data_IF_973174559616
#
_entry.id   IF_973174559616
#
_cell.length_a   1.000
_cell.length_b   1.000
_cell.length_c   1.000
_cell.angle_alpha   90.00
_cell.angle_beta   90.00
_cell.angle_gamma   90.00
#
_symmetry.space_group_name_H-M   'P 1'
#
loop_
_entity.id
_entity.type
_entity.pdbx_description
1 polymer ?
#
# COMPACT_ATOMS: atom_id res chain seq x y z
N UNK A 1 9.36 -31.87 12.19
CA UNK A 1 10.12 -31.62 11.11
C UNK A 1 9.69 -30.31 10.20
N UNK A 2 10.81 -29.32 10.84
CA UNK A 2 10.40 -27.83 10.10
C UNK A 2 10.86 -28.12 8.63
N UNK A 3 9.37 -27.44 8.17
CA UNK A 3 9.14 -26.84 6.39
C UNK A 3 10.17 -26.13 5.90
N UNK A 4 11.23 -26.54 4.97
CA UNK A 4 12.34 -26.23 4.51
C UNK A 4 11.94 -24.89 4.06
N UNK A 5 13.01 -23.67 4.14
CA UNK A 5 12.82 -22.47 3.38
C UNK A 5 12.60 -22.73 2.23
N UNK A 6 11.75 -22.39 1.00
CA UNK A 6 11.72 -22.06 0.05
C UNK A 6 12.50 -20.97 -0.33
N UNK A 7 13.66 -21.22 -1.28
CA UNK A 7 14.06 -19.98 -2.17
C UNK A 7 13.59 -19.33 -2.84
N UNK A 8 13.15 -18.13 -2.94
CA UNK A 8 12.50 -16.93 -3.88
C UNK A 8 13.04 -17.44 -4.91
N UNK A 9 12.58 -18.17 -6.54
CA UNK A 9 12.98 -18.03 -7.29
C UNK A 9 13.55 -16.51 -7.96
N UNK A 10 14.80 -16.10 -8.09
CA UNK A 10 15.37 -14.96 -8.71
C UNK A 10 14.91 -14.63 -9.86
N UNK A 11 13.69 -12.84 -9.31
CA UNK A 11 13.09 -12.31 -10.21
C UNK A 11 14.17 -11.37 -11.13
N UNK A 12 13.45 -11.16 -12.30
CA UNK A 12 14.73 -11.14 -13.09
C UNK A 12 15.42 -9.27 -12.71
N UNK A 13 16.66 -9.37 -12.69
CA UNK A 13 17.61 -8.60 -12.36
C UNK A 13 17.21 -7.43 -12.93
N UNK A 14 16.64 -6.43 -12.29
CA UNK A 14 16.28 -4.94 -12.33
C UNK A 14 17.77 -4.49 -13.09
N UNK A 15 17.45 -3.87 -14.42
CA UNK A 15 18.41 -3.16 -15.19
C UNK A 15 18.84 -1.74 -14.46
N UNK A 16 20.32 -1.71 -13.83
CA UNK A 16 20.45 -0.27 -13.35
C UNK A 16 20.32 0.86 -14.14
N UNK A 17 18.75 1.65 -14.48
CA UNK A 17 19.06 2.32 -15.14
C UNK A 17 18.12 3.21 -14.58
N UNK A 18 18.91 4.20 -13.24
CA UNK A 18 18.58 5.23 -13.12
C UNK A 18 18.46 6.32 -13.71
N UNK A 19 16.93 6.72 -14.20
CA UNK A 19 16.57 8.00 -15.07
C UNK A 19 15.36 7.78 -15.90
N UNK A 20 14.03 8.24 -15.16
CA UNK A 20 13.04 9.33 -15.50
C UNK A 20 12.34 8.50 -16.65
N UNK A 21 10.87 8.57 -16.48
CA UNK A 21 9.74 8.11 -16.36
C UNK A 21 9.87 6.75 -17.84
N UNK A 22 10.38 5.90 -17.58
CA UNK A 22 10.38 4.96 -18.74
C UNK A 22 9.48 3.99 -18.78
N UNK A 23 9.18 2.85 -19.75
CA UNK A 23 8.32 1.72 -19.61
C UNK A 23 8.05 1.59 -18.68
N UNK A 24 6.76 1.85 -17.94
CA UNK A 24 5.93 1.08 -17.04
C UNK A 24 5.66 2.02 -16.27
N UNK A 25 6.59 3.47 -16.28
CA UNK A 25 6.14 4.46 -15.15
C UNK A 25 5.19 5.49 -15.55
N UNK A 26 4.06 5.53 -14.81
CA UNK A 26 2.91 7.02 -15.10
C UNK A 26 3.14 7.55 -13.88
N UNK A 27 1.76 8.52 -13.93
CA UNK A 27 0.84 9.11 -12.85
C UNK A 27 -0.30 9.71 -12.96
N UNK A 28 -1.32 9.37 -11.53
CA UNK A 28 -2.59 9.49 -11.63
C UNK A 28 -3.13 10.73 -10.73
N UNK A 29 -2.45 11.34 -10.04
CA UNK A 29 -2.02 12.18 -9.02
C UNK A 29 -0.89 12.79 -8.70
N UNK A 30 -0.61 12.48 -7.41
CA UNK A 30 0.97 13.73 -7.21
C UNK A 30 2.14 12.47 -7.10
N UNK A 31 1.47 11.05 -7.45
CA UNK A 31 2.66 10.29 -6.83
C UNK A 31 3.09 9.66 -8.49
N UNK A 32 4.47 9.14 -8.48
CA UNK A 32 4.87 8.21 -9.48
C UNK A 32 4.27 6.72 -9.19
N UNK A 33 4.20 5.82 -10.08
CA UNK A 33 3.78 4.57 -10.04
C UNK A 33 4.43 3.68 -11.01
N UNK A 34 4.87 2.61 -10.98
CA UNK A 34 5.21 1.38 -11.66
C UNK A 34 4.66 0.06 -11.77
N UNK A 35 4.40 0.39 -12.70
CA UNK A 35 3.44 -1.13 -13.61
C UNK A 35 4.10 -2.12 -14.55
N UNK A 36 4.73 -3.25 -13.60
CA UNK A 36 5.84 -3.74 -14.48
C UNK A 36 5.33 -5.50 -13.27
N UNK A 37 4.65 -6.65 -14.78
CA UNK A 37 4.34 -7.66 -14.10
C UNK A 37 5.53 -8.62 -13.41
N UNK A 38 5.61 -9.02 -12.22
CA UNK A 38 6.36 -9.99 -12.09
C UNK A 38 7.53 -9.20 -10.80
N UNK A 39 7.39 -8.15 -10.72
CA UNK A 39 7.87 -7.03 -9.46
C UNK A 39 7.08 -7.44 -8.12
N UNK A 40 7.93 -8.00 -7.10
CA UNK A 40 7.26 -7.17 -5.33
C UNK A 40 7.13 -6.19 -5.39
N UNK A 41 6.04 -5.62 -5.35
CA UNK A 41 5.64 -4.37 -5.07
C UNK A 41 4.70 -4.01 -4.09
N UNK A 42 5.41 -2.68 -2.77
CA UNK A 42 4.66 -2.87 -1.41
C UNK A 42 4.01 -1.63 -1.93
N UNK A 43 2.68 -1.23 -1.34
CA UNK A 43 1.38 -0.26 -1.57
C UNK A 43 0.75 0.16 -0.48
N UNK A 44 0.99 1.14 -0.40
CA UNK A 44 0.06 2.01 0.33
C UNK A 44 -1.20 2.74 0.15
N UNK A 45 -2.60 2.43 0.40
CA UNK A 45 -4.10 3.46 0.23
C UNK A 45 -4.32 3.88 1.76
N UNK A 46 -5.18 4.62 1.17
CA UNK A 46 -6.08 4.93 2.39
C UNK A 46 -7.25 5.56 2.65
N UNK A 47 -7.83 5.75 3.59
CA UNK A 47 -9.03 6.56 3.73
C UNK A 47 -9.43 7.82 2.94
N UNK A 48 -10.24 8.39 2.29
CA UNK A 48 -10.15 9.80 1.90
C UNK A 48 -9.80 11.08 2.68
N UNK A 49 -10.44 10.98 4.03
CA UNK A 49 -10.36 11.89 5.52
C UNK A 49 -9.04 11.44 5.75
N UNK A 50 -8.17 10.72 5.65
CA UNK A 50 -7.44 9.71 6.92
C UNK A 50 -5.95 11.61 6.94
N UNK A 51 -5.95 11.54 5.19
CA UNK A 51 -4.98 13.06 5.24
C UNK A 51 -5.70 14.36 4.36
N UNK A 52 -6.28 15.67 5.33
CA UNK A 52 -6.90 16.16 4.45
C UNK A 52 -6.14 17.30 3.38
N UNK A 53 -6.80 17.45 2.20
CA UNK A 53 -6.14 17.67 1.04
C UNK A 53 -5.84 19.54 1.13
N UNK A 54 -5.75 19.90 1.74
CA UNK A 54 -5.05 21.15 2.37
C UNK A 54 -4.21 20.82 3.09
N UNK A 55 -3.66 19.67 4.00
CA UNK A 55 -1.96 19.59 4.43
C UNK A 55 -1.51 18.69 3.24
N UNK A 56 -1.78 18.19 2.59
CA UNK A 56 -1.27 17.40 1.30
C UNK A 56 -0.42 19.01 0.15
N UNK A 57 -1.17 19.70 -0.04
CA UNK A 57 -1.27 20.93 -0.78
C UNK A 57 -0.39 21.65 -0.01
N UNK A 58 0.00 21.81 1.27
CA UNK A 58 0.73 23.06 2.14
C UNK A 58 1.85 21.50 2.17
N UNK A 59 2.19 20.61 2.04
CA UNK A 59 3.16 20.15 2.20
C UNK A 59 3.92 20.01 0.78
N UNK A 60 3.08 19.83 -0.28
CA UNK A 60 3.71 20.33 -1.71
C UNK A 60 4.00 21.34 -2.05
N UNK A 61 3.75 22.47 -1.63
CA UNK A 61 4.35 23.44 -1.51
C UNK A 61 5.58 24.05 -0.78
N UNK A 62 5.47 23.64 0.94
CA UNK A 62 6.93 24.09 1.26
C UNK A 62 7.89 22.69 0.90
N UNK A 63 7.51 21.46 -0.36
CA UNK A 63 8.31 21.00 -0.71
C UNK A 63 9.27 21.36 -2.33
N UNK A 64 8.67 22.74 -2.35
CA UNK A 64 8.49 22.86 -3.85
C UNK A 64 8.44 22.04 -5.08
N UNK A 65 7.49 21.06 -4.58
CA UNK A 65 7.39 19.23 -5.49
C UNK A 65 6.62 19.89 -6.66
N UNK A 66 7.18 19.40 -7.62
CA UNK A 66 7.03 19.37 -8.82
C UNK A 66 6.56 18.21 -9.76
N UNK A 67 5.48 18.34 -10.52
CA UNK A 67 4.87 16.51 -10.80
C UNK A 67 6.48 16.04 -11.86
N UNK A 68 6.95 16.50 -12.57
CA UNK A 68 8.50 16.45 -13.72
C UNK A 68 9.37 15.80 -12.37
N UNK A 69 9.39 15.79 -11.24
CA UNK A 69 10.22 15.16 -10.65
C UNK A 69 10.72 13.79 -10.72
N UNK A 70 12.08 13.74 -10.64
CA UNK A 70 12.37 11.89 -10.53
C UNK A 70 11.66 11.25 -9.20
N UNK A 71 11.65 10.07 -9.28
CA UNK A 71 11.11 9.39 -8.60
C UNK A 71 11.65 9.07 -7.21
N UNK A 72 12.88 9.10 -7.14
CA UNK A 72 14.08 8.98 -5.88
C UNK A 72 14.35 10.71 -5.90
N UNK A 73 13.61 11.31 -6.22
CA UNK A 73 13.97 13.08 -5.68
C UNK A 73 13.82 12.94 -4.09
N UNK A 74 14.49 13.91 -3.42
CA UNK A 74 14.33 14.05 -2.01
C UNK A 74 13.01 14.64 -1.42
N UNK A 75 12.28 15.37 -2.29
CA UNK A 75 10.83 15.91 -2.16
C UNK A 75 9.85 14.79 -2.15
N UNK A 76 9.96 13.59 -2.52
CA UNK A 76 9.52 12.77 -3.12
C UNK A 76 9.49 12.18 -1.88
N UNK A 77 10.38 11.95 -1.58
CA UNK A 77 11.27 10.92 -0.47
C UNK A 77 10.65 11.24 1.14
N UNK A 78 10.78 12.56 1.44
CA UNK A 78 9.91 13.98 1.98
C UNK A 78 9.06 13.98 2.58
N UNK A 79 7.80 13.99 1.41
CA UNK A 79 6.34 14.03 1.46
C UNK A 79 5.98 12.49 1.83
N UNK A 80 6.30 11.59 0.84
CA UNK A 80 5.74 9.98 1.39
C UNK A 80 6.17 9.74 3.12
N UNK A 81 7.40 10.12 3.52
CA UNK A 81 7.54 10.10 5.02
C UNK A 81 6.93 10.83 5.45
N UNK A 82 6.20 12.25 5.50
CA UNK A 82 5.04 13.29 6.11
C UNK A 82 4.12 12.38 6.07
N UNK A 83 3.61 11.90 4.71
CA UNK A 83 2.32 11.19 4.34
C UNK A 83 2.26 9.73 5.60
N UNK A 84 3.09 9.27 5.31
CA UNK A 84 2.57 8.15 6.67
C UNK A 84 2.73 8.49 7.88
N UNK A 85 3.91 9.01 8.22
CA UNK A 85 3.71 10.06 9.54
C UNK A 85 2.18 10.07 10.01
N UNK A 86 1.86 10.87 9.05
CA UNK A 86 0.17 11.66 9.34
C UNK A 86 -0.92 10.55 9.47
N UNK A 87 -0.50 9.21 8.53
CA UNK A 87 -1.66 8.03 8.76
C UNK A 87 -1.47 7.32 9.55
N UNK A 88 -0.07 7.11 10.28
CA UNK A 88 0.27 6.10 11.60
C UNK A 88 -0.51 7.18 12.47
N UNK A 89 -0.38 8.02 12.53
CA UNK A 89 -0.83 9.27 14.01
C UNK A 89 -2.54 8.92 14.09
N UNK A 90 -3.50 8.27 12.97
CA UNK A 90 -4.40 7.68 12.98
C UNK A 90 -5.77 8.84 12.81
N UNK A 91 -5.03 10.01 12.07
CA UNK A 91 -6.69 10.36 11.44
C UNK A 91 -7.61 10.54 10.84
N UNK A 92 -8.45 11.25 10.77
CA UNK A 92 -9.75 11.10 9.99
C UNK A 92 -11.09 9.59 10.66
N UNK A 93 -12.25 9.39 10.13
CA UNK A 93 -13.15 8.79 11.18
C UNK A 93 -12.53 7.25 11.50
N UNK A 94 -11.42 6.49 10.85
CA UNK A 94 -10.66 5.28 11.07
C UNK A 94 -11.89 4.59 10.93
N UNK A 95 -12.26 4.38 9.74
CA UNK A 95 -13.73 3.17 9.05
C UNK A 95 -12.99 1.88 9.46
N UNK A 96 -12.12 1.52 9.04
CA UNK A 96 -11.18 0.76 9.23
C UNK A 96 -10.94 0.20 10.64
N UNK A 97 -11.10 0.44 11.36
CA UNK A 97 -11.54 -0.32 12.85
C UNK A 97 -12.31 -0.58 13.68
N UNK A 98 -13.70 -0.74 12.53
CA UNK A 98 -15.02 -1.94 12.56
C UNK A 98 -14.79 -3.09 11.65
N UNK A 99 -14.83 -3.94 12.69
CA UNK A 99 -14.22 -5.39 12.23
C UNK A 99 -14.92 -5.71 11.16
N UNK A 100 -16.50 -5.33 10.45
CA UNK A 100 -17.11 -5.23 9.24
C UNK A 100 -16.46 -4.98 8.15
N UNK A 101 -16.20 -3.78 8.19
CA UNK A 101 -15.40 -3.02 7.06
C UNK A 101 -14.14 -3.63 6.66
N UNK A 102 -13.23 -4.06 7.97
CA UNK A 102 -11.82 -4.16 7.80
C UNK A 102 -11.82 -6.03 6.94
N UNK A 103 -12.70 -6.56 7.63
CA UNK A 103 -13.06 -7.95 7.05
C UNK A 103 -13.62 -7.97 5.72
N UNK A 104 -14.20 -6.81 5.04
CA UNK A 104 -14.96 -6.62 3.69
C UNK A 104 -13.27 -6.12 2.73
N UNK A 105 -12.38 -5.70 3.37
CA UNK A 105 -10.92 -5.40 2.59
C UNK A 105 -10.38 -6.68 2.92
N UNK A 106 -9.99 -7.54 4.03
CA UNK A 106 -9.52 -8.53 3.72
C UNK A 106 -9.92 -9.61 2.82
N UNK A 107 -11.22 -9.51 2.57
CA UNK A 107 -11.65 -10.50 1.85
C UNK A 107 -11.67 -10.09 -0.09
N UNK A 108 -11.51 -8.51 0.14
CA UNK A 108 -11.40 -8.19 -1.15
C UNK A 108 -9.68 -8.39 -1.92
N UNK A 109 -8.76 -8.21 -0.57
CA UNK A 109 -7.37 -8.72 -1.05
C UNK A 109 -6.98 -9.91 -1.10
N UNK A 110 -7.62 -11.29 -0.57
CA UNK A 110 -7.91 -12.16 -0.66
C UNK A 110 -8.61 -12.81 -2.07
N UNK A 111 -9.68 -12.44 -2.74
CA UNK A 111 -10.50 -12.91 -3.44
C UNK A 111 -9.89 -13.23 -4.71
N UNK A 112 -8.30 -12.41 -5.30
CA UNK A 112 -7.87 -12.74 -6.46
C UNK A 112 -6.80 -13.53 -6.57
N UNK A 113 -6.15 -13.39 -5.25
CA UNK A 113 -4.99 -14.31 -4.72
C UNK A 113 -4.53 -15.37 -4.82
N UNK A 114 -3.34 -15.91 -6.10
CA UNK A 114 -2.80 -16.66 -6.82
C UNK A 114 -4.12 -17.25 -8.28
N UNK A 115 -4.77 -15.75 -8.77
CA UNK A 115 -5.31 -15.62 -10.07
C UNK A 115 -4.86 -14.47 -10.27
N UNK A 116 -4.93 -13.02 -9.89
CA UNK A 116 -4.32 -12.18 -10.40
C UNK A 116 -2.62 -11.55 -10.22
N UNK A 117 -2.68 -11.72 -8.91
CA UNK A 117 -0.99 -11.50 -8.01
C UNK A 117 -0.97 -12.51 -6.99
N UNK A 118 -0.01 -12.25 -6.11
CA UNK A 118 0.35 -13.24 -4.84
C UNK A 118 -0.03 -12.10 -4.18
N UNK A 119 -0.72 -12.62 -2.80
CA UNK A 119 -0.46 -11.74 -1.57
C UNK A 119 0.50 -12.04 -0.56
N UNK A 120 1.39 -11.41 -0.55
CA UNK A 120 2.91 -11.73 0.45
C UNK A 120 2.90 -11.20 1.87
N UNK A 121 2.18 -9.99 2.24
CA UNK A 121 2.19 -9.43 2.96
C UNK A 121 0.99 -8.33 3.07
N UNK A 122 0.42 -7.96 3.94
CA UNK A 122 -0.77 -7.23 4.70
C UNK A 122 -1.08 -6.99 5.61
N UNK A 123 -1.53 -5.44 6.08
CA UNK A 123 -1.57 -4.75 7.15
C UNK A 123 -3.11 -3.73 7.15
N UNK A 124 -4.17 -3.91 7.88
CA UNK A 124 -4.85 -3.15 7.25
C UNK A 124 -4.90 -2.44 9.05
N UNK A 125 -4.38 -1.08 8.83
CA UNK A 125 -4.61 -0.14 9.85
C UNK A 125 -5.87 0.59 9.66
N UNK A 126 -6.15 1.56 11.02
CA UNK A 126 -7.30 2.30 11.16
C UNK A 126 -7.80 3.32 9.85
N UNK A 127 -6.92 3.33 9.07
CA UNK A 127 -7.35 4.68 8.03
C UNK A 127 -6.64 4.45 6.86
N UNK A 128 -5.57 3.30 6.66
CA UNK A 128 -5.09 3.20 5.36
C UNK A 128 -4.10 1.26 5.57
N UNK A 129 -4.24 0.85 4.11
CA UNK A 129 -4.22 -0.65 4.23
C UNK A 129 -2.46 -0.73 3.65
N UNK A 130 -1.38 -1.57 4.04
CA UNK A 130 -0.15 -1.71 3.52
C UNK A 130 -0.13 -3.02 2.98
N UNK A 131 -0.15 -3.52 1.65
CA UNK A 131 0.09 -4.45 1.17
C UNK A 131 1.44 -4.91 0.42
N UNK A 132 1.73 -6.11 0.87
CA UNK A 132 2.72 -6.50 -0.40
C UNK A 132 2.63 -7.20 -1.48
N UNK A 133 2.63 -7.44 -2.44
CA UNK A 133 2.17 -8.11 -3.57
C UNK A 133 3.41 -8.41 -4.81
N UNK A 134 2.76 -9.89 -5.55
CA UNK A 134 3.60 -9.82 -6.80
C UNK A 134 2.30 -9.87 -8.03
N UNK A 135 2.60 -8.60 -9.00
CA UNK A 135 1.64 -8.72 -9.82
C UNK A 135 1.63 -10.22 -11.39
N UNK A 136 0.60 -10.87 -11.75
CA UNK A 136 1.15 -11.20 -13.13
C UNK A 136 0.47 -10.60 -14.22
N UNK A 137 1.17 -11.11 -15.04
CA UNK A 137 1.03 -10.40 -16.65
C UNK A 137 -0.64 -10.63 -17.45
N UNK A 138 -1.00 -9.63 -17.30
CA UNK A 138 -2.14 -9.54 -17.84
C UNK A 138 -3.06 -8.99 -16.47
N UNK A 139 -2.53 -8.48 -15.55
CA UNK A 139 -3.03 -8.27 -14.54
C UNK A 139 -2.15 -6.57 -14.14
N UNK A 140 -2.51 -5.73 -14.97
CA UNK A 140 -1.54 -4.28 -14.33
C UNK A 140 -1.57 -3.94 -12.87
N UNK A 141 -1.26 -3.30 -11.89
CA UNK A 141 -1.74 -2.88 -10.40
C UNK A 141 -2.40 -2.02 -10.88
N UNK A 142 -2.39 -0.61 -11.31
CA UNK A 142 -3.38 -0.01 -11.64
C UNK A 142 -4.91 -0.97 -11.49
N UNK A 143 -5.21 -1.72 -12.32
CA UNK A 143 -6.58 -2.29 -11.97
C UNK A 143 -6.85 -3.35 -11.02
N UNK A 144 -5.39 -4.16 -10.44
CA UNK A 144 -5.52 -4.41 -9.10
C UNK A 144 -6.21 -3.35 -8.11
N UNK A 145 -5.58 -2.58 -7.90
CA UNK A 145 -5.81 -1.38 -6.57
C UNK A 145 -7.31 -1.41 -7.17
N UNK A 146 -8.00 -0.35 -8.53
CA UNK A 146 -9.02 0.09 -9.01
C UNK A 146 -10.09 -1.27 -8.51
N UNK A 147 -10.13 -2.45 -8.61
CA UNK A 147 -11.17 -3.61 -8.58
C UNK A 147 -11.00 -3.52 -6.88
N UNK A 148 -9.87 -3.57 -5.66
CA UNK A 148 -10.46 -3.43 -4.63
C UNK A 148 -11.14 -2.24 -4.10
N UNK A 149 -10.47 -0.92 -4.42
CA UNK A 149 -11.32 0.28 -3.89
C UNK A 149 -12.80 0.36 -4.37
N UNK A 150 -12.98 -0.27 -5.61
CA UNK A 150 -13.93 0.00 -6.11
C UNK A 150 -14.84 -0.51 -4.88
N UNK A 151 -14.71 -1.79 -5.23
CA UNK A 151 -15.85 -2.54 -4.88
C UNK A 151 -15.81 -2.76 -3.38
N UNK A 152 -14.90 -2.72 -2.47
CA UNK A 152 -15.01 -2.22 -0.78
C UNK A 152 -15.53 -0.85 -0.56
N UNK A 153 -14.57 0.31 -1.57
CA UNK A 153 -15.80 1.56 -1.13
C UNK A 153 -17.29 1.74 -1.41
N UNK A 154 -17.83 0.81 -2.20
CA UNK A 154 -19.16 0.39 -2.49
C UNK A 154 -19.80 0.12 -1.02
N UNK A 155 -19.43 -1.24 -1.19
CA UNK A 155 -19.82 -2.47 -0.15
C UNK A 155 -20.06 -1.25 1.66
N UNK A 156 -18.45 -0.95 1.86
CA UNK A 156 -18.45 0.26 2.70
C UNK A 156 -19.16 1.19 3.25
N UNK A 157 -19.58 2.11 1.99
CA UNK A 157 -20.23 3.09 2.44
C UNK A 157 -21.80 2.90 2.28
N UNK A 158 -22.23 1.67 1.42
CA UNK A 158 -23.84 0.72 2.43
C UNK A 158 -23.69 0.51 3.54
N UNK A 159 -22.57 -0.15 4.55
CA UNK A 159 -22.53 -0.99 5.44
C UNK A 159 -22.53 0.58 6.47
N UNK A 160 -21.57 1.87 6.21
CA UNK A 160 -22.22 3.00 7.08
C UNK A 160 -22.79 3.93 6.49
N UNK A 161 -23.65 3.38 5.70
CA UNK A 161 -25.15 4.52 5.38
C UNK A 161 -24.85 6.08 4.73
N UNK A 162 -23.79 5.85 4.29
CA UNK A 162 -22.46 7.11 3.33
C UNK A 162 -22.65 7.34 2.18
N UNK A 163 -22.51 8.29 1.76
CA UNK A 163 -22.24 8.19 0.43
C UNK A 163 -20.75 9.40 0.11
N UNK A 164 -19.98 9.24 -1.22
CA UNK A 164 -18.92 10.19 -1.78
C UNK A 164 -17.80 9.48 -1.80
N UNK A 165 -16.76 10.05 -1.87
CA UNK A 165 -15.21 9.03 -1.31
C UNK A 165 -15.30 8.07 -0.05
N UNK A 166 -14.49 7.22 -0.28
CA UNK A 166 -14.07 6.23 0.70
C UNK A 166 -12.66 6.05 0.85
N UNK A 167 -11.62 5.98 -0.57
CA UNK A 167 -10.76 5.93 -0.51
C UNK A 167 -9.94 7.21 -1.00
N UNK A 168 -8.77 7.89 -0.93
CA UNK A 168 -8.04 8.82 -1.25
C UNK A 168 -7.96 8.23 -2.63
N UNK A 169 -8.05 9.53 -3.40
CA UNK A 169 -7.75 8.79 -5.11
C UNK A 169 -6.37 8.30 -5.51
N UNK A 170 -5.47 8.91 -4.84
CA UNK A 170 -4.15 8.47 -4.96
C UNK A 170 -4.10 7.39 -3.94
N UNK A 171 -2.35 6.79 -4.63
CA UNK A 171 -1.78 5.53 -3.86
C UNK A 171 -0.28 5.87 -3.81
N UNK A 172 -0.07 4.91 -2.46
CA UNK A 172 2.01 4.73 -2.90
C UNK A 172 2.15 3.11 -3.04
N UNK A 173 3.35 2.91 -4.26
CA UNK A 173 3.74 2.33 -4.18
C UNK A 173 5.34 1.89 -4.39
N UNK A 174 5.68 0.82 -4.05
CA UNK A 174 7.18 0.93 -4.67
C UNK A 174 7.33 -0.73 -4.57
N UNK A 175 8.82 -1.06 -5.85
CA UNK A 175 8.95 -1.96 -5.69
C UNK A 175 10.13 -2.74 -4.89
N UNK A 176 10.21 -3.89 -4.87
CA UNK A 176 11.44 -4.31 -4.20
C UNK A 176 12.30 -4.69 -5.08
N UNK A 177 13.53 -4.29 -4.68
CA UNK A 177 15.10 -4.31 -5.31
C UNK A 177 15.80 -5.22 -5.19
N UNK A 178 15.78 -6.38 -4.11
CA UNK A 178 16.72 -7.31 -3.50
C UNK A 178 15.73 -7.92 -2.30
N UNK A 179 15.93 -9.36 -1.84
CA UNK A 179 15.59 -9.92 -1.13
C UNK A 179 15.59 -9.10 0.82
N UNK A 180 16.92 -8.65 0.75
CA UNK A 180 17.03 -7.41 1.92
C UNK A 180 15.78 -6.36 2.22
N UNK A 181 15.77 -5.99 0.99
CA UNK A 181 14.37 -5.02 1.01
C UNK A 181 12.99 -5.79 1.28
N UNK A 182 13.01 -7.07 0.70
CA UNK A 182 11.67 -7.07 0.34
C UNK A 182 11.36 -8.05 2.04
N UNK A 183 12.48 -8.61 2.93
CA UNK A 183 12.66 -9.06 3.71
C UNK A 183 11.85 -7.50 5.20
N UNK A 184 12.88 -6.62 4.86
CA UNK A 184 12.33 -5.30 5.66
C UNK A 184 11.20 -4.62 5.36
N UNK A 185 10.51 -4.40 4.23
CA UNK A 185 9.17 -4.14 3.46
C UNK A 185 7.94 -4.94 4.62
N UNK A 186 8.68 -6.24 4.66
CA UNK A 186 7.33 -7.44 5.29
C UNK A 186 7.66 -7.49 6.87
N UNK A 187 8.66 -7.00 7.93
CA UNK A 187 8.68 -6.78 8.50
C UNK A 187 8.00 -5.43 8.80
N UNK A 188 8.23 -4.47 8.30
CA UNK A 188 7.53 -3.05 8.38
C UNK A 188 6.50 -2.86 8.67
N UNK A 189 5.82 -3.61 7.53
CA UNK A 189 3.88 -4.27 6.94
C UNK A 189 3.37 -4.85 8.20
N UNK A 190 4.26 -6.06 8.75
CA UNK A 190 3.54 -6.79 9.90
C UNK A 190 3.94 -5.85 11.53
N UNK A 191 4.81 -5.10 11.51
CA UNK A 191 4.78 -4.61 12.89
C UNK A 191 4.62 -2.88 12.69
N UNK A 192 3.89 -2.44 12.18
CA UNK A 192 2.95 -1.10 11.72
C UNK A 192 2.29 -1.13 13.45
N UNK A 193 1.22 -1.93 13.15
CA UNK A 193 0.17 -2.10 14.68
C UNK A 193 1.15 -2.15 15.50
N UNK A 194 1.95 -2.53 15.87
CA UNK A 194 2.87 -2.24 17.56
C UNK A 194 3.73 -0.93 17.40
N UNK A 195 4.23 -0.29 16.00
CA UNK A 195 4.73 1.14 15.99
C UNK A 195 3.83 1.56 16.40
N UNK A 196 2.19 1.94 15.62
CA UNK A 196 1.39 2.59 15.88
C UNK A 196 0.62 2.41 17.28
N UNK A 197 1.31 1.80 18.35
CA UNK A 197 0.96 1.00 20.04
C UNK A 197 -0.70 0.77 19.84
N UNK A 198 -0.87 0.44 18.89
CA UNK A 198 -2.48 -0.58 18.83
C UNK A 198 -2.63 -1.63 19.25
N UNK A 199 -1.03 -2.39 19.60
CA UNK A 199 -0.55 -3.74 20.16
C UNK A 199 0.30 -3.94 20.51
N UNK A 200 0.54 -4.83 21.73
CA UNK A 200 1.95 -5.10 21.90
C UNK A 200 2.97 -5.81 21.12
N UNK A 201 2.26 -7.00 20.24
CA UNK A 201 2.72 -7.63 19.21
C UNK A 201 1.98 -7.71 17.65
N UNK A 202 2.79 -7.78 17.09
CA UNK A 202 2.68 -8.12 15.78
C UNK A 202 1.38 -9.15 15.86
N UNK A 203 1.51 -10.02 16.12
CA UNK A 203 0.36 -11.46 16.20
C UNK A 203 -0.72 -10.75 16.62
N UNK A 204 -1.12 -10.17 17.43
CA UNK A 204 -2.16 -9.30 18.29
C UNK A 204 -2.74 -8.62 17.31
N UNK A 205 -2.60 -8.34 16.06
CA UNK A 205 -3.42 -7.54 15.15
C UNK A 205 -4.19 -8.49 14.08
N UNK A 206 -5.60 -8.68 14.32
CA UNK A 206 -6.14 -9.42 13.37
C UNK A 206 -6.43 -9.54 12.32
N UNK A 207 -6.23 -8.51 11.55
CA UNK A 207 -6.10 -7.84 10.33
C UNK A 207 -4.80 -7.62 9.50
N UNK A 208 -3.83 -8.60 9.84
CA UNK A 208 -2.10 -8.48 9.21
C UNK A 208 -1.78 -9.82 9.05
N UNK A 209 -1.17 -10.31 8.25
CA UNK A 209 -0.27 -11.39 8.19
C UNK A 209 0.79 -12.06 9.12
N UNK A 210 1.02 -10.78 9.94
CA UNK A 210 1.45 -11.55 11.56
C UNK A 210 0.39 -12.74 11.91
N UNK A 211 -0.85 -12.06 11.99
CA UNK A 211 -1.39 -13.28 12.81
C UNK A 211 -2.40 -14.54 12.07
N UNK A 212 -1.61 -14.07 10.66
CA UNK A 212 -1.83 -15.79 10.34
C UNK A 212 -0.46 -16.64 10.54
N UNK A 213 0.51 -16.52 10.68
CA UNK A 213 1.56 -17.29 10.51
C UNK A 213 1.67 -18.11 11.87
#
# INVERSE_FOLDING_TARGET
MMPGSAAIPGGPAASRDAGGPGRGWYSRGYLPHLDEPGLYQSINFRLDDSVPQSVIQRWQAELQWRADLPSDAPEWVKLRRQLIEYEDAGHGACWLRQAAIATLVEDALFYFDGQRYRLLAWCIMPNHVHVLIETWAGHPLGTVLHTWKSYTAQKANQILKQSGAFWARDYYDRYMRDDEHFQQTVAYIEQNPVTAKLVKSAGDWKFSSAARR
#
